data_IF_308984445192
#
_entry.id   IF_308984445192
#
_cell.length_a   1.000
_cell.length_b   1.000
_cell.length_c   1.000
_cell.angle_alpha   90.00
_cell.angle_beta   90.00
_cell.angle_gamma   90.00
#
_symmetry.space_group_name_H-M   'P 1'
#
loop_
_entity.id
_entity.type
_entity.pdbx_description
1 polymer ?
#
# COMPACT_ATOMS: atom_id res chain seq x y z
N UNK A 1 11.41 -22.74 -18.05
CA UNK A 1 10.22 -22.11 -16.93
C UNK A 1 9.63 -22.89 -18.21
N UNK A 2 8.60 -23.87 -16.87
CA UNK A 2 7.22 -24.30 -17.64
C UNK A 2 6.19 -23.57 -17.04
N UNK A 3 4.80 -24.03 -17.71
CA UNK A 3 3.11 -23.35 -17.46
C UNK A 3 2.98 -23.26 -15.89
N UNK A 4 3.53 -24.07 -15.32
CA UNK A 4 3.28 -24.55 -13.82
C UNK A 4 4.03 -23.21 -12.93
N UNK A 5 5.43 -22.95 -13.34
CA UNK A 5 6.01 -21.80 -12.46
C UNK A 5 5.65 -20.72 -12.99
N UNK A 6 5.04 -20.66 -14.60
CA UNK A 6 5.01 -19.34 -14.81
C UNK A 6 2.76 -18.54 -14.14
N UNK A 7 2.38 -19.99 -14.25
CA UNK A 7 1.18 -19.29 -12.94
C UNK A 7 1.46 -19.45 -11.55
N UNK A 8 1.75 -20.18 -11.27
CA UNK A 8 2.02 -19.88 -9.57
C UNK A 8 3.07 -18.23 -9.55
N UNK A 9 4.40 -18.05 -10.78
CA UNK A 9 4.44 -16.38 -10.56
C UNK A 9 3.31 -15.29 -10.58
N UNK A 10 2.80 -15.79 -11.42
CA UNK A 10 1.49 -15.05 -11.84
C UNK A 10 0.21 -14.83 -10.61
N UNK A 11 0.51 -15.81 -10.04
CA UNK A 11 -0.47 -15.69 -8.95
C UNK A 11 -0.28 -15.02 -7.88
N UNK A 12 1.29 -15.25 -7.27
CA UNK A 12 1.97 -14.89 -6.13
C UNK A 12 1.79 -13.44 -6.37
N UNK A 13 2.20 -12.27 -8.06
CA UNK A 13 1.82 -11.74 -8.11
C UNK A 13 0.65 -10.69 -8.32
N UNK A 14 -0.27 -11.29 -8.31
CA UNK A 14 -1.77 -10.79 -7.92
C UNK A 14 -2.14 -10.29 -6.32
N UNK A 15 -1.18 -11.33 -5.86
CA UNK A 15 -1.65 -11.81 -3.89
C UNK A 15 -0.73 -10.37 -3.79
N UNK A 16 0.58 -10.93 -4.26
CA UNK A 16 1.17 -9.08 -3.72
C UNK A 16 1.09 -8.17 -3.69
N UNK A 17 -0.08 -7.73 -4.94
CA UNK A 17 -0.61 -6.67 -5.30
C UNK A 17 -1.82 -6.45 -4.80
N UNK A 18 -2.74 -7.04 -4.23
CA UNK A 18 -3.84 -7.23 -3.64
C UNK A 18 -3.31 -6.58 -1.98
N UNK A 19 -2.52 -7.26 -1.45
CA UNK A 19 -1.90 -6.86 -0.01
C UNK A 19 -1.44 -5.43 0.02
N UNK A 20 -0.67 -4.93 -1.03
CA UNK A 20 0.34 -4.04 -1.47
C UNK A 20 -1.13 -2.93 -1.23
N UNK A 21 -1.72 -2.89 -1.99
CA UNK A 21 -3.06 -1.36 -2.27
C UNK A 21 -3.62 -1.76 -1.25
N UNK A 22 -4.42 -3.09 -0.59
CA UNK A 22 -4.71 -2.86 0.77
C UNK A 22 -4.22 -2.15 2.16
N UNK A 23 -2.86 -2.33 2.27
CA UNK A 23 -2.01 -2.04 2.98
C UNK A 23 -1.25 -0.60 3.09
N UNK A 24 -0.46 -0.82 1.82
CA UNK A 24 0.45 0.39 1.78
C UNK A 24 -0.17 1.69 1.23
N UNK A 25 -1.62 1.27 0.11
CA UNK A 25 -2.84 2.33 -0.17
C UNK A 25 -2.90 3.31 0.84
N UNK A 26 -3.32 2.45 2.06
CA UNK A 26 -4.53 2.94 3.28
C UNK A 26 -3.38 3.80 3.86
N UNK A 27 -2.36 3.51 3.92
CA UNK A 27 -0.91 3.99 4.57
C UNK A 27 -0.90 5.58 4.04
N UNK A 28 -0.89 5.73 2.64
CA UNK A 28 -0.57 6.85 1.88
C UNK A 28 -1.89 7.93 2.31
N UNK A 29 -3.04 7.55 2.05
CA UNK A 29 -4.46 7.47 2.39
C UNK A 29 -4.03 8.49 3.94
N UNK A 30 -4.00 7.76 4.90
CA UNK A 30 -4.03 8.32 6.21
C UNK A 30 -3.22 9.15 6.16
N UNK A 31 -1.57 9.44 5.47
CA UNK A 31 -0.40 10.25 5.45
C UNK A 31 -1.07 11.59 4.76
N UNK A 32 -1.66 11.23 3.87
CA UNK A 32 -2.78 12.30 2.79
C UNK A 32 -3.18 13.47 3.65
N UNK A 33 -4.10 12.93 4.25
CA UNK A 33 -5.02 13.22 5.91
C UNK A 33 -4.24 13.91 6.89
N UNK A 34 -3.25 13.14 7.49
CA UNK A 34 -2.50 14.43 8.45
C UNK A 34 -2.15 15.36 7.89
N UNK A 35 -1.45 15.17 6.24
CA UNK A 35 -0.67 16.52 5.93
C UNK A 35 -1.78 17.38 5.37
N UNK A 36 -3.21 17.05 5.35
CA UNK A 36 -4.04 18.10 5.24
C UNK A 36 -4.71 18.92 6.63
N UNK A 37 -4.66 18.14 7.81
CA UNK A 37 -4.56 18.56 9.10
C UNK A 37 -3.65 19.36 9.34
N UNK A 38 -2.31 19.04 8.94
CA UNK A 38 -1.26 19.65 9.90
C UNK A 38 -0.99 21.65 8.43
N UNK A 39 -1.42 21.40 7.47
CA UNK A 39 -1.56 22.14 7.32
C UNK A 39 -3.11 23.36 6.86
N UNK A 40 -3.65 23.38 7.75
CA UNK A 40 -4.87 23.37 7.67
C UNK A 40 -4.84 24.86 8.88
N UNK A 41 -4.96 25.94 8.29
CA UNK A 41 -5.24 27.32 8.53
C UNK A 41 -6.44 27.75 9.38
N UNK A 42 -6.85 28.35 10.60
CA UNK A 42 -7.56 28.58 11.00
C UNK A 42 -8.94 29.96 10.06
N UNK A 43 -10.03 29.64 9.60
CA UNK A 43 -10.48 29.97 8.43
C UNK A 43 -11.73 29.64 8.64
N UNK A 44 -12.90 30.25 8.23
CA UNK A 44 -14.49 29.54 8.27
C UNK A 44 -14.71 28.58 7.14
N UNK A 45 -14.00 29.24 5.94
CA UNK A 45 -13.58 27.69 5.02
C UNK A 45 -12.61 26.22 5.35
N UNK A 46 -11.69 26.80 6.57
CA UNK A 46 -11.16 25.73 7.03
C UNK A 46 -11.83 25.11 8.42
N UNK A 47 -13.21 25.70 8.64
CA UNK A 47 -13.90 25.10 9.98
C UNK A 47 -14.68 23.57 8.95
N UNK A 48 -15.51 24.23 7.66
CA UNK A 48 -15.81 23.11 6.85
C UNK A 48 -14.98 22.03 6.05
N UNK A 49 -13.66 22.67 5.74
CA UNK A 49 -13.05 21.44 5.34
C UNK A 49 -12.60 19.93 6.54
N UNK A 50 -12.29 20.70 8.05
CA UNK A 50 -11.91 20.43 9.37
C UNK A 50 -13.35 18.87 9.25
N UNK A 51 -14.78 19.65 9.43
CA UNK A 51 -15.30 18.78 9.62
C UNK A 51 -15.56 17.86 8.46
N UNK A 52 -15.59 17.67 7.58
CA UNK A 52 -15.14 16.85 6.38
C UNK A 52 -14.24 15.80 6.37
N UNK A 53 -12.83 16.09 6.82
CA UNK A 53 -11.70 15.45 6.87
C UNK A 53 -12.39 14.41 8.17
N UNK A 54 -12.82 15.12 9.52
CA UNK A 54 -13.13 14.69 10.89
C UNK A 54 -14.12 13.35 10.72
N UNK A 55 -15.07 13.90 9.47
CA UNK A 55 -16.30 13.04 8.91
C UNK A 55 -15.96 11.46 7.93
N UNK A 56 -15.08 11.68 6.94
CA UNK A 56 -13.66 10.65 6.75
C UNK A 56 -13.08 9.78 7.82
N UNK A 57 -11.98 11.04 8.27
CA UNK A 57 -11.87 9.94 9.62
C UNK A 57 -12.53 9.11 10.57
N UNK A 58 -13.69 9.59 10.58
CA UNK A 58 -14.91 8.68 11.37
C UNK A 58 -15.27 7.53 10.64
N UNK A 59 -15.31 7.46 9.38
CA UNK A 59 -15.60 6.31 8.51
C UNK A 59 -14.89 5.72 8.37
N UNK A 60 -13.20 5.92 8.22
CA UNK A 60 -11.93 5.13 8.08
C UNK A 60 -11.78 4.88 9.65
N UNK A 61 -12.43 4.74 10.52
CA UNK A 61 -12.30 4.43 11.65
C UNK A 61 -13.25 2.98 11.85
N UNK A 62 -14.17 3.42 11.51
CA UNK A 62 -15.60 2.13 11.66
C UNK A 62 -15.25 0.75 10.86
N UNK A 63 -14.37 1.29 9.67
CA UNK A 63 -13.84 0.51 8.44
C UNK A 63 -12.31 -0.21 9.42
N UNK A 64 -11.89 0.23 10.29
CA UNK A 64 -10.83 -0.78 10.85
C UNK A 64 -11.87 -1.65 11.87
N UNK A 65 -12.55 -1.74 12.82
CA UNK A 65 -12.96 -1.76 13.66
C UNK A 65 -13.47 -3.20 12.82
N UNK A 66 -13.97 -3.06 11.77
CA UNK A 66 -14.84 -3.84 11.14
C UNK A 66 -13.79 -5.12 10.04
N UNK A 67 -12.76 -4.45 10.09
CA UNK A 67 -12.09 -5.53 9.25
C UNK A 67 -11.10 -6.61 9.85
N UNK A 68 -12.07 -7.65 9.11
CA UNK A 68 -11.47 -8.78 9.65
C UNK A 68 -10.26 -9.46 8.60
N UNK A 69 -9.63 -8.86 7.72
CA UNK A 69 -9.22 -9.37 6.43
C UNK A 69 -7.65 -9.41 7.02
N UNK A 70 -7.01 -8.65 7.95
CA UNK A 70 -5.57 -8.04 8.31
C UNK A 70 -6.05 -7.67 9.69
N UNK A 71 -6.39 -9.34 10.55
CA UNK A 71 -6.46 -8.84 12.35
C UNK A 71 -5.10 -8.71 12.99
N UNK A 72 -5.05 -7.54 14.06
CA UNK A 72 -4.34 -7.50 14.57
C UNK A 72 -3.62 -8.32 15.84
N UNK A 73 -2.83 -8.16 16.17
CA UNK A 73 -2.67 -9.40 17.64
C UNK A 73 -3.77 -8.77 18.47
N UNK A 74 -4.06 -9.70 19.20
CA UNK A 74 -5.14 -9.22 20.17
C UNK A 74 -4.60 -7.94 21.21
N UNK A 75 -3.39 -8.26 22.21
CA UNK A 75 -2.67 -6.92 22.53
C UNK A 75 -2.43 -6.22 21.95
N UNK A 76 -1.99 -5.72 20.70
CA UNK A 76 -1.81 -4.56 20.36
C UNK A 76 -2.92 -4.03 19.51
N UNK A 77 -4.37 -4.54 19.61
CA UNK A 77 -5.85 -4.16 18.68
C UNK A 77 -6.21 -3.66 20.13
N UNK A 78 -6.33 -4.23 21.12
CA UNK A 78 -7.37 -4.03 22.39
C UNK A 78 -6.55 -2.75 23.00
N UNK A 79 -5.04 -2.19 22.96
CA UNK A 79 -4.60 -1.57 23.76
C UNK A 79 -5.08 0.57 22.88
N UNK A 80 -4.62 -0.02 21.65
CA UNK A 80 -5.00 1.23 20.43
C UNK A 80 -6.34 0.95 20.22
N UNK A 81 -7.35 0.12 20.13
CA UNK A 81 -8.65 0.11 19.84
C UNK A 81 -8.97 1.04 21.10
N UNK A 82 -8.79 0.93 22.19
CA UNK A 82 -9.01 1.47 23.48
C UNK A 82 -8.71 2.96 23.57
N UNK A 83 -7.63 3.43 23.10
CA UNK A 83 -6.86 4.64 23.16
C UNK A 83 -7.91 5.50 21.89
N UNK A 84 -8.07 4.86 20.53
CA UNK A 84 -9.02 5.42 19.61
C UNK A 84 -10.38 5.71 20.13
N UNK A 85 -10.45 4.94 21.20
CA UNK A 85 -12.37 5.02 21.59
C UNK A 85 -12.34 5.90 22.39
N UNK A 86 -11.56 6.12 23.10
CA UNK A 86 -11.32 7.31 23.88
C UNK A 86 -11.19 8.98 23.68
N UNK A 87 -10.64 8.89 22.43
CA UNK A 87 -10.75 9.99 21.45
C UNK A 87 -11.76 10.73 20.76
N UNK A 88 -12.27 11.76 21.36
CA UNK A 88 -13.09 12.67 20.86
C UNK A 88 -12.67 13.16 19.66
N UNK A 89 -13.27 13.12 18.35
CA UNK A 89 -12.74 13.48 17.05
C UNK A 89 -13.70 15.57 16.82
N UNK A 90 -13.36 15.85 18.15
CA UNK A 90 -13.79 17.12 18.09
C UNK A 90 -12.78 18.19 17.73
N UNK A 91 -11.82 18.46 17.86
CA UNK A 91 -10.51 19.21 17.65
C UNK A 91 -9.81 18.70 16.74
N UNK A 92 -8.98 19.43 15.86
CA UNK A 92 -7.77 19.58 14.95
C UNK A 92 -6.44 18.51 15.41
N UNK A 93 -6.96 18.78 17.20
CA UNK A 93 -5.78 18.03 17.56
C UNK A 93 -5.45 16.49 17.83
N UNK A 94 -7.16 16.03 18.43
CA UNK A 94 -7.59 14.96 18.27
C UNK A 94 -7.55 14.42 17.16
N UNK A 95 -7.67 14.67 15.99
CA UNK A 95 -7.84 14.01 14.63
C UNK A 95 -6.16 13.99 13.71
N UNK A 96 -5.58 14.70 14.41
CA UNK A 96 -4.22 14.36 14.28
C UNK A 96 -3.74 12.89 15.16
N UNK A 97 -3.79 13.14 16.34
CA UNK A 97 -3.84 11.85 17.43
C UNK A 97 -4.44 10.66 16.40
N UNK A 98 -5.91 10.96 16.61
CA UNK A 98 -6.59 9.27 15.90
C UNK A 98 -5.86 9.15 14.59
N UNK A 99 -5.45 10.14 13.27
CA UNK A 99 -4.64 9.74 12.63
C UNK A 99 -3.13 8.54 12.93
N UNK A 100 -2.25 9.22 14.01
CA UNK A 100 -1.47 9.00 14.41
C UNK A 100 -1.38 7.47 14.68
N UNK A 101 -2.47 7.49 15.74
CA UNK A 101 -2.70 5.69 16.09
C UNK A 101 -3.22 4.71 15.01
N UNK A 102 -4.03 5.39 13.94
CA UNK A 102 -4.25 4.96 12.83
C UNK A 102 -3.53 4.01 11.70
N UNK A 103 -2.28 5.35 11.94
CA UNK A 103 -1.24 4.94 10.84
C UNK A 103 -0.45 4.08 11.25
N UNK A 104 0.15 4.16 12.95
CA UNK A 104 0.46 2.67 13.85
C UNK A 104 0.19 1.55 13.82
N UNK A 105 -1.78 1.55 13.42
CA UNK A 105 -2.15 0.05 13.56
C UNK A 105 -1.55 -0.18 12.00
N UNK A 106 -1.44 0.62 11.30
CA UNK A 106 -1.35 0.00 9.61
C UNK A 106 -0.13 -0.05 9.28
N UNK A 107 0.76 0.54 10.23
CA UNK A 107 2.45 -0.02 10.03
C UNK A 107 2.77 -1.51 10.67
N UNK A 108 2.14 -1.73 12.24
CA UNK A 108 1.76 -3.42 12.28
C UNK A 108 1.25 -4.21 11.34
N UNK A 109 0.26 -3.81 10.55
CA UNK A 109 -0.47 -5.04 9.70
C UNK A 109 0.47 -5.19 8.54
N UNK A 110 1.40 -3.80 8.07
CA UNK A 110 2.16 -4.23 7.25
C UNK A 110 3.41 -4.76 7.24
N UNK A 111 3.67 -4.93 9.04
CA UNK A 111 4.89 -5.53 9.32
C UNK A 111 4.46 -7.14 9.53
N UNK A 112 3.20 -7.17 9.62
CA UNK A 112 2.69 -9.06 9.87
C UNK A 112 2.22 -9.62 8.40
N UNK A 113 1.57 -8.35 7.18
CA UNK A 113 0.99 -9.20 6.46
C UNK A 113 1.79 -8.79 5.42
N UNK A 114 2.41 -7.79 5.42
CA UNK A 114 2.96 -6.58 3.95
C UNK A 114 4.88 -7.22 3.92
N UNK A 115 5.33 -7.59 4.86
CA UNK A 115 6.13 -7.81 5.11
C UNK A 115 7.10 -8.62 3.93
N UNK A 116 6.54 -9.42 2.89
CA UNK A 116 6.98 -10.18 1.56
C UNK A 116 6.27 -9.28 0.50
N UNK A 117 6.06 -8.16 0.95
CA UNK A 117 5.53 -6.69 -0.46
C UNK A 117 6.13 -6.11 -0.61
N UNK A 118 5.95 -4.65 -0.96
CA UNK A 118 6.19 -3.70 -1.30
C UNK A 118 5.40 -2.78 -1.50
N UNK A 119 5.40 -1.28 -1.57
CA UNK A 119 5.19 -0.01 -2.15
C UNK A 119 4.99 -0.13 -3.81
N UNK A 120 5.71 -0.59 -4.08
CA UNK A 120 6.15 -0.94 -5.09
C UNK A 120 5.17 -0.99 -6.62
N UNK A 121 4.30 -2.49 -6.06
CA UNK A 121 2.90 -2.77 -6.44
C UNK A 121 2.02 -1.92 -5.96
N UNK A 122 1.70 -1.07 -5.16
CA UNK A 122 0.77 0.48 -5.33
C UNK A 122 0.38 1.04 -6.20
N UNK A 123 -0.22 0.78 -6.81
CA UNK A 123 -0.82 2.09 -8.35
C UNK A 123 -0.32 3.24 -8.74
N UNK A 124 0.02 3.63 -9.23
CA UNK A 124 0.40 5.21 -9.17
C UNK A 124 -1.28 5.81 -9.22
N UNK A 125 -0.85 7.19 -9.04
CA UNK A 125 -2.78 7.48 -8.55
C UNK A 125 -3.40 7.88 -9.88
N UNK A 126 -3.91 7.20 -10.38
CA UNK A 126 -5.55 6.89 -10.85
C UNK A 126 -4.62 6.37 -12.00
N UNK A 127 -3.81 5.31 -12.30
CA UNK A 127 -3.63 4.61 -13.15
C UNK A 127 -3.56 2.84 -12.89
N UNK A 128 -3.83 1.79 -13.83
CA UNK A 128 -3.34 0.51 -13.43
C UNK A 128 -2.41 0.15 -13.17
N UNK A 129 -1.27 1.09 -13.36
CA UNK A 129 0.08 0.69 -13.57
C UNK A 129 0.81 1.05 -12.08
N UNK A 130 1.49 0.04 -11.73
CA UNK A 130 2.47 -0.06 -10.36
C UNK A 130 4.55 -0.17 -11.05
N UNK A 131 4.72 0.53 -9.95
CA UNK A 131 6.13 0.36 -10.46
C UNK A 131 7.03 -1.02 -10.59
N UNK A 132 6.29 -2.08 -10.00
CA UNK A 132 6.54 -3.19 -10.19
C UNK A 132 6.14 -4.00 -11.64
N UNK A 133 4.96 -3.50 -12.27
CA UNK A 133 4.43 -3.72 -13.34
C UNK A 133 6.08 -3.04 -14.66
N UNK A 134 6.32 -2.34 -14.39
CA UNK A 134 7.42 -1.68 -15.11
C UNK A 134 8.68 -2.36 -15.17
N UNK A 135 9.40 -2.77 -13.62
CA UNK A 135 9.90 -3.81 -13.78
C UNK A 135 10.16 -4.58 -14.43
N UNK A 136 8.82 -5.54 -13.82
CA UNK A 136 8.48 -6.94 -14.86
C UNK A 136 8.78 -6.65 -15.92
N UNK A 137 7.76 -5.48 -16.89
CA UNK A 137 8.22 -5.27 -18.47
C UNK A 137 9.86 -5.64 -18.94
N UNK A 138 10.27 -4.37 -18.05
CA UNK A 138 11.82 -4.26 -18.24
C UNK A 138 12.93 -5.53 -18.24
N UNK A 139 12.03 -6.41 -17.11
CA UNK A 139 13.04 -7.47 -17.03
C UNK A 139 12.80 -8.89 -17.88
N UNK A 140 11.53 -8.34 -18.76
CA UNK A 140 10.88 -9.69 -19.52
C UNK A 140 11.47 -9.36 -20.98
N UNK A 141 11.70 -7.76 -21.26
CA UNK A 141 12.04 -7.62 -22.41
C UNK A 141 14.13 -7.43 -22.38
N UNK A 142 14.42 -7.15 -21.25
CA UNK A 142 16.09 -7.32 -21.32
C UNK A 142 16.30 -9.13 -21.35
N UNK A 143 15.37 -9.72 -20.61
CA UNK A 143 15.42 -11.20 -20.95
C UNK A 143 15.29 -11.60 -22.13
N UNK A 144 14.24 -11.73 -22.98
CA UNK A 144 13.84 -11.69 -24.32
C UNK A 144 15.78 -11.51 -24.76
N UNK A 145 15.92 -9.76 -25.02
CA UNK A 145 17.26 -9.04 -25.55
C UNK A 145 18.32 -10.19 -25.40
N UNK A 146 18.33 -10.29 -24.01
CA UNK A 146 19.75 -11.22 -23.48
C UNK A 146 19.45 -12.60 -24.26
N UNK A 147 19.25 -13.11 -24.12
CA UNK A 147 18.67 -14.84 -24.90
C UNK A 147 18.82 -14.45 -26.42
N UNK A 148 17.83 -13.52 -27.09
CA UNK A 148 18.04 -13.45 -28.11
C UNK A 148 19.99 -12.91 -28.82
N UNK A 149 20.51 -12.22 -27.82
CA UNK A 149 22.14 -11.71 -27.74
C UNK A 149 22.59 -13.03 -27.80
N UNK A 150 22.40 -13.97 -26.54
CA UNK A 150 23.68 -15.04 -26.51
C UNK A 150 22.92 -16.04 -27.67
N UNK A 151 21.96 -16.41 -27.80
CA UNK A 151 21.55 -17.13 -28.74
C UNK A 151 22.12 -17.16 -30.11
N UNK A 152 22.11 -15.97 -30.59
CA UNK A 152 22.55 -15.53 -31.82
C UNK A 152 23.86 -15.72 -31.95
N UNK A 153 24.75 -15.12 -30.84
CA UNK A 153 25.91 -15.40 -30.72
C UNK A 153 26.99 -16.59 -30.64
N UNK A 154 25.84 -17.67 -29.97
CA UNK A 154 26.45 -18.74 -30.30
C UNK A 154 26.20 -19.71 -31.39
N UNK A 155 24.93 -19.24 -31.95
CA UNK A 155 24.94 -19.86 -33.62
C UNK A 155 25.50 -19.48 -34.49
N UNK A 156 26.35 -18.34 -34.51
CA UNK A 156 27.41 -17.67 -35.11
C UNK A 156 28.37 -18.76 -35.04
N UNK A 157 28.80 -18.84 -33.50
CA UNK A 157 30.17 -19.87 -33.60
C UNK A 157 30.40 -20.80 -34.03
N UNK A 158 28.88 -21.52 -33.41
CA UNK A 158 29.36 -23.12 -34.50
C UNK A 158 28.87 -23.09 -36.31
N UNK A 159 28.36 -21.87 -37.14
CA UNK A 159 28.24 -21.86 -37.70
C UNK A 159 29.64 -21.63 -38.56
N UNK A 160 31.10 -20.91 -38.24
CA UNK A 160 31.86 -20.87 -38.58
C UNK A 160 33.48 -22.02 -38.35
N UNK A 161 32.91 -23.37 -38.29
CA UNK A 161 33.29 -24.42 -37.85
C UNK A 161 33.08 -25.36 -39.27
#
# INVERSE_FOLDING_TARGET
>A
MNMVELKSIFHSYKVKRKIAKDLYGKRDELTLLLNEFNNMKCTVTSEKKKNNILSRLQLIYQNIKLDKQYPLSVSFDSKLLERLEKESLHTIEDGVTCLHLMLDMNYEKIKQYGSSTSRSFVPLSQSSICLADCICLTGFIVGLLGVISFGGFMLSICSTT
#
